data_IF_243122356923
#
_entry.id   IF_243122356923
#
_cell.length_a   1.000
_cell.length_b   1.000
_cell.length_c   1.000
_cell.angle_alpha   90.00
_cell.angle_beta   90.00
_cell.angle_gamma   90.00
#
_symmetry.space_group_name_H-M   'P 1'
#
loop_
_entity.id
_entity.type
_entity.pdbx_description
1 polymer ?
#
# COMPACT_ATOMS: atom_id res chain seq x y z
N UNK A 1 -8.33 -4.87 31.08
CA UNK A 1 -8.05 -5.80 30.30
C UNK A 1 -8.92 -6.48 29.17
N UNK A 2 -8.65 -5.97 27.72
CA UNK A 2 -9.64 -6.31 26.85
C UNK A 2 -9.27 -5.12 25.66
N UNK A 3 -7.98 -5.27 25.18
CA UNK A 3 -8.10 -4.48 23.74
C UNK A 3 -8.73 -5.08 22.53
N UNK A 4 -10.30 -5.29 22.45
CA UNK A 4 -10.64 -5.87 21.45
C UNK A 4 -10.09 -5.50 20.17
N UNK A 5 -8.81 -5.76 19.75
CA UNK A 5 -8.29 -5.05 18.26
C UNK A 5 -9.59 -6.03 17.11
N UNK A 6 -10.05 -4.46 17.14
CA UNK A 6 -11.47 -5.01 15.94
C UNK A 6 -10.12 -4.09 14.58
N UNK A 7 -10.34 -5.59 14.01
CA UNK A 7 -9.62 -5.28 12.43
C UNK A 7 -9.99 -5.01 12.05
N UNK A 8 -9.75 -3.43 11.61
CA UNK A 8 -10.87 -2.40 10.70
C UNK A 8 -10.74 -2.70 9.34
N UNK A 9 -11.85 -3.79 9.21
CA UNK A 9 -12.08 -4.04 7.64
C UNK A 9 -11.92 -3.00 6.70
N UNK A 10 -12.48 -1.72 6.71
CA UNK A 10 -12.11 -0.65 5.97
C UNK A 10 -10.41 0.11 5.91
N UNK A 11 -9.76 -0.08 6.81
CA UNK A 11 -9.01 0.01 6.75
C UNK A 11 -7.48 -0.65 5.46
N UNK A 12 -7.85 -2.06 5.94
CA UNK A 12 -7.15 -2.89 5.33
C UNK A 12 -7.41 -2.80 4.17
N UNK A 13 -8.95 -2.30 2.85
CA UNK A 13 -8.81 -1.69 1.84
C UNK A 13 -8.14 -1.22 1.33
N UNK A 14 -7.47 -0.45 2.22
CA UNK A 14 -6.53 0.55 1.60
C UNK A 14 -5.04 -0.25 1.29
N UNK A 15 -5.09 -1.44 1.60
CA UNK A 15 -3.82 -1.80 1.03
C UNK A 15 -3.87 -2.08 -0.50
N UNK A 16 -3.11 -1.90 -1.28
CA UNK A 16 -2.88 -2.18 -2.68
C UNK A 16 -2.29 -3.56 -3.05
N UNK A 17 -1.83 -3.96 -2.16
CA UNK A 17 -0.99 -5.15 -2.43
C UNK A 17 0.31 -5.01 -3.22
N UNK A 18 0.86 -4.36 -3.22
CA UNK A 18 1.88 -3.60 -3.35
C UNK A 18 3.53 -4.52 -3.21
N UNK A 19 3.14 -5.25 -1.72
CA UNK A 19 4.19 -6.05 -1.23
C UNK A 19 5.36 -5.73 -0.38
N UNK A 20 5.36 -4.19 -0.77
CA UNK A 20 6.25 -3.17 -0.11
C UNK A 20 6.96 -3.57 1.26
N UNK A 21 5.91 -3.59 1.98
CA UNK A 21 5.58 -3.64 3.58
C UNK A 21 6.55 -5.15 4.15
N UNK A 22 6.35 -6.09 3.25
CA UNK A 22 6.50 -7.08 3.35
C UNK A 22 8.34 -7.16 2.95
N UNK A 23 8.93 -6.78 2.49
CA UNK A 23 10.40 -6.83 2.41
C UNK A 23 11.44 -6.37 3.52
N UNK A 24 12.38 -6.91 3.73
CA UNK A 24 13.40 -6.26 4.82
C UNK A 24 14.22 -4.90 4.56
N UNK A 25 14.44 -3.96 5.75
CA UNK A 25 14.71 -2.76 5.54
C UNK A 25 15.91 -2.60 6.42
N UNK A 26 16.72 -2.24 5.61
CA UNK A 26 18.02 -1.60 6.48
C UNK A 26 18.43 -0.51 6.32
N UNK A 27 18.88 0.33 7.94
CA UNK A 27 19.26 1.43 8.11
C UNK A 27 20.31 1.87 7.85
N UNK A 28 20.94 2.65 7.26
CA UNK A 28 22.50 3.09 7.32
C UNK A 28 22.63 4.06 8.15
N UNK A 29 24.27 4.48 8.75
CA UNK A 29 24.68 5.11 9.71
C UNK A 29 23.92 6.57 10.03
N UNK A 30 23.59 7.18 8.55
CA UNK A 30 22.77 8.32 8.20
C UNK A 30 21.79 8.42 8.90
N UNK A 31 20.85 7.23 8.96
CA UNK A 31 19.09 7.35 8.94
C UNK A 31 18.49 6.81 7.33
N UNK A 32 19.46 6.76 6.61
CA UNK A 32 18.87 6.30 4.59
C UNK A 32 18.06 4.94 5.08
N UNK A 33 16.75 4.42 4.51
CA UNK A 33 16.30 3.06 4.96
C UNK A 33 15.67 2.95 3.61
N UNK A 34 17.12 1.79 2.93
CA UNK A 34 16.99 0.62 1.99
C UNK A 34 15.97 -0.27 2.09
N UNK A 35 15.33 -0.70 0.46
CA UNK A 35 14.76 -1.84 0.66
C UNK A 35 15.51 -3.30 0.04
N UNK A 36 15.64 -4.54 0.89
CA UNK A 36 16.37 -5.78 0.39
C UNK A 36 15.42 -5.96 -0.46
N UNK A 37 16.37 -7.26 -1.28
CA UNK A 37 15.61 -8.07 -1.85
C UNK A 37 14.90 -9.37 -1.28
N UNK A 38 15.27 -9.66 -0.06
CA UNK A 38 14.57 -10.52 1.11
C UNK A 38 13.39 -10.20 1.58
N UNK A 39 12.40 -10.79 0.80
CA UNK A 39 11.30 -11.10 1.03
C UNK A 39 10.36 -11.98 2.67
N UNK A 40 9.63 -11.50 3.16
CA UNK A 40 9.18 -12.26 4.01
C UNK A 40 8.50 -13.63 3.36
N UNK A 41 8.56 -14.49 4.57
CA UNK A 41 8.27 -15.97 3.78
C UNK A 41 6.70 -16.16 3.69
N UNK A 42 6.20 -15.15 4.11
CA UNK A 42 4.60 -15.13 3.73
C UNK A 42 4.27 -14.68 2.14
N UNK A 43 5.17 -13.42 1.50
CA UNK A 43 4.90 -13.12 0.50
C UNK A 43 4.98 -13.76 -1.06
N UNK A 44 4.03 -14.21 -1.44
CA UNK A 44 4.28 -14.31 -2.69
C UNK A 44 4.65 -13.74 -3.67
N UNK A 45 6.31 -13.63 -4.12
CA UNK A 45 6.84 -12.98 -4.80
C UNK A 45 6.85 -12.89 -6.16
N UNK A 46 5.65 -13.33 -7.01
CA UNK A 46 5.25 -13.49 -7.83
C UNK A 46 3.45 -12.54 -8.30
N UNK A 47 3.11 -12.57 -7.50
CA UNK A 47 1.55 -12.36 -6.89
C UNK A 47 1.59 -10.76 -5.92
N UNK A 48 2.84 -10.52 -5.24
CA UNK A 48 2.73 -9.39 -4.38
C UNK A 48 2.08 -9.57 -3.40
N UNK A 49 1.43 -10.61 -3.09
CA UNK A 49 0.26 -10.73 -2.10
C UNK A 49 0.83 -11.44 -0.42
N UNK A 50 0.63 -10.99 0.16
CA UNK A 50 0.61 -11.99 1.30
C UNK A 50 -0.65 -12.89 1.65
N UNK A 51 0.09 -14.37 2.02
CA UNK A 51 -0.49 -15.50 1.61
C UNK A 51 -1.54 -15.66 3.06
N UNK A 52 -1.06 -14.44 4.26
CA UNK A 52 -1.94 -14.71 5.10
C UNK A 52 -1.98 -13.35 5.65
N UNK A 53 -2.67 -12.95 5.05
CA UNK A 53 -3.04 -10.63 5.01
C UNK A 53 -3.64 -11.15 6.32
N UNK A 54 -5.13 -11.64 6.57
CA UNK A 54 -5.78 -11.44 7.45
C UNK A 54 -5.35 -12.05 8.85
N UNK A 55 -4.48 -13.13 9.02
CA UNK A 55 -3.76 -13.48 10.41
C UNK A 55 -2.53 -12.92 10.14
N UNK A 56 -2.06 -12.07 10.10
CA UNK A 56 -0.62 -11.61 9.73
C UNK A 56 0.02 -11.47 10.78
N UNK A 57 -0.56 -10.73 12.03
CA UNK A 57 0.03 -10.36 13.32
C UNK A 57 -0.14 -11.74 14.25
N UNK A 58 -1.03 -12.71 13.61
CA UNK A 58 -1.01 -13.56 14.69
C UNK A 58 0.35 -15.43 13.92
N UNK A 59 0.33 -14.95 12.75
CA UNK A 59 1.36 -15.90 12.67
C UNK A 59 2.97 -14.90 12.24
N UNK A 60 2.88 -13.88 11.87
CA UNK A 60 4.01 -13.03 11.71
C UNK A 60 4.29 -12.01 12.79
N UNK A 61 4.65 -12.04 14.44
CA UNK A 61 3.97 -10.79 15.43
C UNK A 61 5.21 -9.60 14.82
N UNK A 62 6.37 -9.83 14.13
CA UNK A 62 7.02 -9.01 13.58
C UNK A 62 6.90 -8.38 12.37
N UNK A 63 5.39 -8.76 12.25
CA UNK A 63 4.47 -7.76 10.83
C UNK A 63 4.02 -6.33 11.51
N UNK A 64 4.49 -5.59 10.96
CA UNK A 64 3.94 -3.95 11.21
C UNK A 64 2.98 -3.74 11.18
N UNK A 65 1.79 -3.41 12.07
CA UNK A 65 0.61 -2.62 12.38
C UNK A 65 0.54 -1.27 11.64
N UNK A 66 0.39 -1.31 10.74
CA UNK A 66 0.49 0.16 9.58
C UNK A 66 -0.80 0.68 10.14
N UNK A 67 -0.91 1.42 11.13
CA UNK A 67 -1.78 2.28 11.70
C UNK A 67 -1.84 3.96 11.14
N UNK A 68 -2.89 4.59 10.80
CA UNK A 68 -3.08 5.61 10.02
C UNK A 68 -2.73 6.70 10.84
N UNK A 69 -1.91 7.08 12.45
CA UNK A 69 -0.99 7.58 12.87
C UNK A 69 0.27 7.33 12.79
N UNK A 70 0.44 5.60 12.24
CA UNK A 70 2.31 5.38 12.32
C UNK A 70 2.24 5.59 10.73
N UNK A 71 1.51 5.10 9.87
CA UNK A 71 1.60 5.59 8.43
C UNK A 71 2.07 6.92 8.29
N UNK A 72 1.98 8.02 8.78
CA UNK A 72 2.60 9.13 8.80
C UNK A 72 4.05 9.38 9.32
N UNK A 73 4.32 8.79 10.62
CA UNK A 73 5.89 8.98 10.98
C UNK A 73 6.72 8.28 9.85
N UNK A 74 6.68 6.89 9.35
CA UNK A 74 7.04 5.97 8.99
C UNK A 74 7.60 6.50 7.70
N UNK A 75 9.15 6.99 7.78
CA UNK A 75 9.75 7.65 6.91
C UNK A 75 10.04 6.22 5.48
N UNK A 76 10.47 5.51 5.88
CA UNK A 76 10.72 4.26 4.79
C UNK A 76 9.54 3.61 3.99
N UNK A 77 8.32 3.79 4.26
CA UNK A 77 7.08 3.96 3.82
C UNK A 77 7.01 4.80 2.54
N UNK A 78 6.79 4.63 0.97
CA UNK A 78 6.82 5.75 0.39
C UNK A 78 5.38 6.32 0.03
N UNK A 79 5.36 7.37 -0.72
CA UNK A 79 4.01 8.57 -0.61
C UNK A 79 2.89 7.51 -1.47
N UNK A 80 2.77 6.59 -2.00
CA UNK A 80 2.17 5.68 -2.82
C UNK A 80 1.45 4.70 -2.27
N UNK A 81 1.80 4.96 -1.20
CA UNK A 81 1.38 3.57 -0.14
C UNK A 81 -0.03 3.49 0.16
N UNK A 82 -0.68 2.92 -0.35
CA UNK A 82 -2.23 2.71 -0.45
C UNK A 82 -3.04 3.72 1.05
N UNK A 83 -1.53 3.28 2.27
CA UNK A 83 -2.07 3.50 3.44
C UNK A 83 -1.76 4.71 3.87
N UNK A 84 -0.96 5.46 3.08
CA UNK A 84 -0.40 7.05 3.08
C UNK A 84 -1.94 7.88 2.06
N UNK A 85 -2.60 6.98 1.26
CA UNK A 85 -3.20 8.00 0.57
C UNK A 85 -5.14 7.29 1.38
N UNK A 86 -5.20 7.79 1.96
CA UNK A 86 -6.67 7.99 2.15
C UNK A 86 -7.56 8.80 1.52
N UNK A 87 -6.88 8.61 0.22
CA UNK A 87 -8.01 9.47 -0.72
C UNK A 87 -9.58 9.25 -0.72
N UNK A 88 -10.54 9.51 -0.40
CA UNK A 88 -11.83 9.35 0.25
C UNK A 88 -12.35 9.69 -1.15
N UNK A 89 -12.06 9.01 -2.28
CA UNK A 89 -12.58 8.85 -3.67
C UNK A 89 -13.91 9.21 -3.48
N UNK A 90 -14.75 10.15 -2.81
CA UNK A 90 -15.89 10.92 -3.49
C UNK A 90 -15.60 12.21 -4.22
N UNK A 91 -15.70 12.58 -5.17
CA UNK A 91 -15.98 12.92 -6.40
C UNK A 91 -14.25 14.62 -6.57
N UNK A 92 -14.00 14.12 -7.92
CA UNK A 92 -14.53 15.47 -8.96
C UNK A 92 -13.95 14.77 -9.91
N UNK A 93 -14.99 14.83 -11.20
CA UNK A 93 -15.09 14.79 -12.11
C UNK A 93 -14.85 14.02 -13.52
N UNK A 94 -15.57 13.59 -14.62
CA UNK A 94 -15.02 12.85 -15.99
C UNK A 94 -13.85 13.25 -16.85
N UNK A 95 -13.09 12.06 -16.75
CA UNK A 95 -12.18 12.26 -18.26
C UNK A 95 -13.28 12.80 -19.89
N UNK A 96 -12.97 14.11 -20.14
CA UNK A 96 -12.62 14.55 -21.05
C UNK A 96 -12.85 13.90 -22.18
N UNK A 97 -13.61 12.74 -22.91
CA UNK A 97 -13.07 12.03 -23.77
C UNK A 97 -13.06 13.20 -25.24
N UNK A 98 -11.77 13.32 -25.82
CA UNK A 98 -11.55 13.84 -26.94
C UNK A 98 -12.22 13.44 -27.95
N UNK A 99 -12.86 13.86 -28.26
CA UNK A 99 -13.80 13.80 -29.97
C UNK A 99 -12.95 13.82 -30.95
N UNK A 100 -12.49 12.88 -31.49
CA UNK A 100 -11.98 12.87 -32.85
C UNK A 100 -12.83 13.72 -33.83
N UNK A 101 -12.95 14.35 -33.88
CA UNK A 101 -14.04 15.18 -35.29
C UNK A 101 -13.03 14.68 -36.50
N UNK A 102 -13.14 13.48 -37.56
CA UNK A 102 -12.73 13.64 -38.54
C UNK A 102 -12.63 14.47 -39.69
N UNK A 103 -11.30 14.40 -40.65
CA UNK A 103 -11.53 14.51 -42.17
C UNK A 103 -12.48 14.95 -42.91
N UNK A 104 -12.37 16.28 -44.05
CA UNK A 104 -13.10 16.47 -45.13
C UNK A 104 -11.93 17.31 -45.70
N UNK A 105 -11.56 16.78 -46.98
CA UNK A 105 -11.79 16.14 -47.86
C UNK A 105 -12.66 17.15 -48.55
N UNK A 106 -12.23 17.63 -49.57
CA UNK A 106 -12.80 17.83 -51.07
C UNK A 106 -13.03 19.06 -51.21
N UNK A 107 -12.56 20.03 -51.80
CA UNK A 107 -12.83 20.70 -53.18
C UNK A 107 -11.42 21.06 -54.07
#
# INVERSE_FOLDING_TARGET
MTDSSVEDPGWDNLCQQCGRCCFEKIEDERGNIFYTQTACRYLDIISRQCKVFDRRFEINPSCVKLTAELVETLRWLPRDCGYRRPEVTELTAPVRSRKKRGKKAGA
#
